data_IF_484790228932
#
_entry.id   IF_484790228932
#
_cell.length_a   1.000
_cell.length_b   1.000
_cell.length_c   1.000
_cell.angle_alpha   90.00
_cell.angle_beta   90.00
_cell.angle_gamma   90.00
#
_symmetry.space_group_name_H-M   'P 1'
#
loop_
_entity.id
_entity.type
_entity.pdbx_description
1 polymer ?
#
# COMPACT_ATOMS: atom_id res chain seq x y z
N UNK A 1 12.00 -17.87 -30.28
CA UNK A 1 13.62 -17.36 -30.11
C UNK A 1 14.10 -18.21 -28.28
N UNK A 2 15.44 -18.49 -28.60
CA UNK A 2 15.68 -19.04 -27.27
C UNK A 2 15.75 -18.31 -26.01
N UNK A 3 15.29 -18.94 -24.49
CA UNK A 3 15.15 -18.00 -23.67
C UNK A 3 16.63 -16.95 -23.47
N UNK A 4 17.54 -17.89 -23.73
CA UNK A 4 18.95 -16.95 -23.42
C UNK A 4 19.33 -16.07 -23.93
N UNK A 5 18.99 -15.82 -25.26
CA UNK A 5 18.68 -14.82 -26.22
C UNK A 5 17.87 -13.94 -26.22
N UNK A 6 16.22 -14.17 -25.94
CA UNK A 6 15.77 -13.26 -25.54
C UNK A 6 15.81 -12.19 -23.84
N UNK A 7 16.73 -13.22 -23.05
CA UNK A 7 17.31 -12.56 -21.62
C UNK A 7 18.07 -11.52 -21.33
N UNK A 8 19.41 -11.86 -22.70
CA UNK A 8 20.19 -10.91 -22.99
C UNK A 8 19.50 -9.67 -23.71
N UNK A 9 18.84 -9.79 -24.71
CA UNK A 9 18.48 -8.56 -25.32
C UNK A 9 17.42 -7.62 -24.20
N UNK A 10 16.33 -8.58 -23.52
CA UNK A 10 15.39 -7.52 -22.68
C UNK A 10 16.88 -6.88 -21.54
N UNK A 11 18.35 -7.59 -20.94
CA UNK A 11 18.66 -6.76 -20.05
C UNK A 11 19.48 -5.54 -21.23
N UNK A 12 19.93 -5.89 -21.99
CA UNK A 12 20.36 -4.47 -22.62
C UNK A 12 19.29 -3.43 -23.12
N UNK A 13 18.13 -3.89 -23.27
CA UNK A 13 17.32 -2.45 -23.18
C UNK A 13 16.75 -2.00 -21.93
N UNK A 14 16.52 -2.76 -20.74
CA UNK A 14 16.43 -2.54 -19.45
C UNK A 14 17.63 -1.60 -18.93
N UNK A 15 18.79 -2.18 -19.44
CA UNK A 15 20.44 -1.04 -18.58
C UNK A 15 20.11 -1.33 -17.31
N UNK A 16 20.01 -0.57 -16.01
CA UNK A 16 20.41 -0.24 -14.92
C UNK A 16 19.06 -1.06 -14.60
N UNK A 17 18.21 -1.40 -15.09
CA UNK A 17 17.21 -2.42 -14.42
C UNK A 17 17.24 -3.83 -15.47
N UNK A 18 18.22 -4.11 -16.08
CA UNK A 18 18.39 -5.52 -16.29
C UNK A 18 17.96 -6.62 -15.49
N UNK A 19 17.94 -6.72 -14.18
CA UNK A 19 17.51 -7.47 -13.12
C UNK A 19 16.10 -7.98 -13.77
N UNK A 20 15.24 -6.88 -14.08
CA UNK A 20 13.61 -6.89 -14.03
C UNK A 20 13.25 -7.74 -15.38
N UNK A 21 14.22 -8.16 -15.90
CA UNK A 21 14.14 -8.61 -17.16
C UNK A 21 14.01 -10.04 -17.07
N UNK A 22 14.81 -10.85 -16.08
CA UNK A 22 14.45 -12.12 -15.90
C UNK A 22 13.06 -12.45 -14.65
N UNK A 23 12.63 -11.13 -14.17
CA UNK A 23 11.90 -11.90 -13.41
C UNK A 23 9.97 -11.79 -14.10
N UNK A 24 10.66 -10.92 -15.27
CA UNK A 24 9.25 -10.20 -15.97
C UNK A 24 9.07 -11.59 -16.71
N UNK A 25 10.00 -12.70 -17.50
CA UNK A 25 10.52 -13.73 -17.93
C UNK A 25 9.72 -14.51 -17.12
N UNK A 26 9.65 -15.14 -15.73
CA UNK A 26 10.06 -16.12 -14.84
C UNK A 26 8.17 -15.77 -14.81
N UNK A 27 7.70 -14.61 -14.61
CA UNK A 27 6.47 -14.34 -14.22
C UNK A 27 5.40 -15.26 -15.85
N UNK A 28 5.76 -14.58 -16.93
CA UNK A 28 5.13 -14.56 -17.78
C UNK A 28 5.25 -16.29 -18.59
N UNK A 29 6.22 -16.84 -18.21
CA UNK A 29 6.52 -18.43 -18.17
C UNK A 29 5.56 -18.77 -17.26
N UNK A 30 5.59 -19.18 -15.72
CA UNK A 30 4.94 -19.26 -14.77
C UNK A 30 6.30 -20.19 -14.29
N UNK A 31 7.45 -19.99 -14.39
CA UNK A 31 8.66 -20.61 -13.88
C UNK A 31 9.88 -20.14 -13.04
N UNK A 32 10.41 -20.41 -12.23
CA UNK A 32 11.74 -20.24 -11.51
C UNK A 32 12.70 -19.97 -12.05
N UNK A 33 13.43 -18.89 -11.80
CA UNK A 33 15.29 -18.96 -12.59
C UNK A 33 15.59 -20.14 -12.35
N UNK A 34 15.87 -21.21 -11.69
CA UNK A 34 16.47 -22.40 -11.79
C UNK A 34 15.63 -23.09 -13.03
N UNK A 35 14.64 -23.33 -13.42
CA UNK A 35 13.75 -23.65 -14.58
C UNK A 35 14.37 -23.07 -16.22
N UNK A 36 14.25 -21.72 -15.81
CA UNK A 36 15.08 -20.77 -16.54
C UNK A 36 16.41 -21.08 -17.12
N UNK A 37 16.88 -21.42 -16.12
CA UNK A 37 18.89 -21.32 -16.32
C UNK A 37 18.76 -22.68 -16.56
N UNK A 38 18.38 -24.06 -16.46
CA UNK A 38 17.84 -25.28 -17.24
C UNK A 38 17.81 -25.46 -18.14
N UNK A 39 16.51 -24.37 -18.74
CA UNK A 39 16.38 -24.45 -20.39
C UNK A 39 16.35 -23.44 -20.96
N UNK A 40 17.89 -22.97 -21.21
CA UNK A 40 17.85 -21.63 -21.23
C UNK A 40 18.01 -21.52 -23.15
N UNK A 41 18.10 -22.72 -23.50
CA UNK A 41 18.20 -23.28 -25.07
C UNK A 41 16.67 -23.72 -25.37
N UNK A 42 15.60 -23.67 -24.77
CA UNK A 42 14.00 -23.55 -25.38
C UNK A 42 13.93 -22.45 -25.95
N UNK A 43 13.42 -22.86 -27.55
CA UNK A 43 12.88 -21.76 -27.54
C UNK A 43 11.36 -21.45 -27.12
N UNK A 44 10.83 -20.20 -27.27
CA UNK A 44 9.08 -19.99 -27.10
C UNK A 44 8.95 -19.07 -27.80
N UNK A 45 7.41 -18.39 -27.76
CA UNK A 45 7.30 -17.19 -28.33
C UNK A 45 7.54 -16.15 -27.79
N UNK A 46 8.37 -15.48 -27.84
CA UNK A 46 9.12 -14.22 -27.39
C UNK A 46 8.31 -12.84 -27.39
N UNK A 47 6.97 -12.87 -28.26
CA UNK A 47 6.38 -11.53 -28.76
C UNK A 47 5.69 -10.65 -27.56
N UNK A 48 4.61 -11.60 -26.68
CA UNK A 48 4.37 -11.35 -25.21
C UNK A 48 5.54 -10.97 -24.61
N UNK A 49 6.70 -11.21 -24.40
CA UNK A 49 7.81 -11.00 -23.33
C UNK A 49 8.24 -9.60 -23.48
N UNK A 50 8.52 -9.59 -25.23
CA UNK A 50 9.44 -8.24 -25.66
C UNK A 50 7.79 -6.76 -25.38
N UNK A 51 6.65 -7.01 -26.00
CA UNK A 51 5.75 -6.45 -25.18
C UNK A 51 5.50 -6.07 -23.71
N UNK A 52 5.95 -6.53 -23.17
CA UNK A 52 6.21 -6.34 -21.40
C UNK A 52 7.46 -5.71 -21.08
N UNK A 53 8.26 -5.96 -21.23
CA UNK A 53 9.72 -5.75 -21.38
C UNK A 53 9.56 -4.11 -22.21
N UNK A 54 8.90 -3.80 -23.14
CA UNK A 54 8.77 -2.24 -23.69
C UNK A 54 7.80 -1.79 -22.89
N UNK A 55 6.84 -2.11 -22.34
CA UNK A 55 5.67 -1.67 -21.29
C UNK A 55 6.58 -1.02 -20.14
N UNK A 56 7.39 -1.78 -19.39
CA UNK A 56 8.51 -1.49 -18.36
C UNK A 56 9.32 -0.35 -18.86
N UNK A 57 9.72 -0.87 -19.49
CA UNK A 57 10.75 0.13 -20.24
C UNK A 57 10.38 1.76 -20.14
N UNK A 58 8.91 1.87 -20.64
CA UNK A 58 7.77 3.29 -20.61
C UNK A 58 7.89 3.46 -19.00
N UNK A 59 7.94 2.72 -18.20
CA UNK A 59 7.46 2.95 -16.71
C UNK A 59 6.34 2.87 -15.93
N UNK A 60 5.54 1.59 -17.13
CA UNK A 60 4.50 0.62 -16.29
C UNK A 60 5.48 -0.52 -15.02
N UNK A 61 4.63 -0.42 -13.51
CA UNK A 61 5.28 -1.15 -12.67
C UNK A 61 5.18 -2.37 -13.06
N UNK A 62 5.81 -3.19 -12.59
CA UNK A 62 5.36 -4.81 -12.47
C UNK A 62 4.54 -5.08 -12.20
N UNK A 63 3.67 -4.66 -11.25
CA UNK A 63 2.60 -5.31 -10.18
C UNK A 63 1.51 -5.10 -11.01
N UNK A 64 1.69 -3.56 -12.26
CA UNK A 64 0.43 -3.39 -12.99
C UNK A 64 0.38 -4.02 -14.31
N UNK A 65 1.83 -4.08 -14.76
CA UNK A 65 1.96 -5.59 -15.95
C UNK A 65 1.46 -6.99 -15.53
N UNK A 66 1.53 -7.69 -14.29
CA UNK A 66 0.46 -8.59 -14.36
C UNK A 66 -0.31 -8.64 -12.84
N UNK A 67 -0.78 -7.83 -12.99
CA UNK A 67 -2.01 -7.05 -12.03
C UNK A 67 -1.78 -8.14 -10.64
N UNK A 68 -0.65 -8.10 -10.19
CA UNK A 68 -0.39 -8.89 -8.70
C UNK A 68 0.53 -8.25 -7.79
N UNK A 69 0.52 -7.89 -6.73
CA UNK A 69 1.55 -7.72 -5.98
C UNK A 69 1.75 -8.59 -4.20
N UNK A 70 2.65 -8.61 -4.01
CA UNK A 70 3.30 -9.69 -2.62
C UNK A 70 2.97 -8.90 -1.97
N UNK A 71 2.13 -8.94 -0.37
CA UNK A 71 2.35 -7.87 0.21
C UNK A 71 1.85 -9.02 1.67
N UNK A 72 2.93 -8.98 2.94
CA UNK A 72 2.42 -9.83 4.26
C UNK A 72 2.60 -11.32 3.86
N UNK A 73 3.31 -12.13 3.08
CA UNK A 73 2.53 -13.74 2.63
C UNK A 73 1.46 -13.66 1.53
N UNK A 74 0.88 -12.90 1.72
CA UNK A 74 -0.14 -12.76 0.21
C UNK A 74 -0.37 -12.22 -0.59
N UNK A 75 -0.67 -12.41 -1.46
CA UNK A 75 -1.44 -12.29 -2.91
C UNK A 75 -1.96 -11.59 -3.13
N UNK A 76 -2.39 -9.73 -3.66
CA UNK A 76 -3.03 -9.12 -4.23
C UNK A 76 -3.32 -9.03 -5.23
N UNK A 77 -4.98 -8.35 -5.61
CA UNK A 77 -5.07 -8.05 -7.19
C UNK A 77 -4.98 -6.42 -7.15
N UNK A 78 -3.81 -6.13 -8.11
CA UNK A 78 -3.58 -4.86 -8.11
C UNK A 78 -3.75 -4.79 -9.61
N UNK A 79 -4.02 -3.52 -10.25
CA UNK A 79 -4.61 -2.65 -11.44
C UNK A 79 -4.22 -0.95 -11.26
N UNK A 80 -3.66 -0.58 -12.09
CA UNK A 80 -3.59 0.89 -13.24
C UNK A 80 -4.77 1.81 -11.88
N UNK A 81 -4.28 2.71 -10.90
CA UNK A 81 -4.99 3.40 -10.46
C UNK A 81 -5.38 2.93 -8.95
N UNK A 82 -4.65 2.49 -8.29
CA UNK A 82 -4.49 1.94 -7.04
C UNK A 82 -3.09 2.13 -6.46
N UNK A 83 -2.71 2.18 -5.33
CA UNK A 83 -1.67 2.42 -4.54
C UNK A 83 -1.07 1.01 -5.31
N UNK A 84 0.46 0.94 -5.35
CA UNK A 84 1.09 -0.28 -5.08
C UNK A 84 1.63 -0.66 -3.84
N UNK A 85 1.14 -1.76 -2.93
CA UNK A 85 1.59 -2.30 -1.84
C UNK A 85 3.29 -1.46 -1.45
N UNK A 86 3.54 -0.88 -0.09
CA UNK A 86 4.96 -0.84 0.32
C UNK A 86 5.34 -1.81 1.59
N UNK A 87 6.01 -2.72 1.42
CA UNK A 87 6.73 -3.19 2.14
C UNK A 87 6.84 -2.11 3.54
N UNK A 88 7.48 -0.42 4.03
CA UNK A 88 7.38 -0.11 4.75
C UNK A 88 5.99 -0.20 5.42
N UNK A 89 4.56 -0.53 4.71
CA UNK A 89 2.74 -0.60 5.47
C UNK A 89 3.31 -1.55 6.47
N UNK A 90 4.14 -2.84 6.27
CA UNK A 90 4.13 -3.59 7.07
C UNK A 90 4.37 -3.25 8.22
N UNK A 91 5.08 -2.24 8.70
CA UNK A 91 5.29 -1.85 9.68
C UNK A 91 4.05 -1.68 10.86
N UNK A 92 3.32 -0.38 10.01
CA UNK A 92 2.16 0.14 11.00
C UNK A 92 1.18 -1.37 11.17
N UNK A 93 0.89 -2.08 9.84
CA UNK A 93 0.21 -3.50 10.44
C UNK A 93 0.58 -4.08 11.49
N UNK A 94 1.56 -4.36 12.13
CA UNK A 94 2.14 -5.25 12.87
C UNK A 94 2.00 -4.33 14.15
N UNK A 95 1.79 -3.08 14.22
CA UNK A 95 1.50 -2.28 15.45
C UNK A 95 -0.06 -2.44 15.60
N UNK A 96 -0.70 -2.36 14.61
CA UNK A 96 -2.28 -2.21 14.48
C UNK A 96 -2.59 -4.07 15.31
N UNK A 97 -1.71 -5.06 14.56
CA UNK A 97 -1.86 -6.30 15.20
C UNK A 97 -1.64 -6.69 16.44
N UNK A 98 -0.91 -6.05 17.59
CA UNK A 98 0.15 -5.73 17.97
C UNK A 98 -1.58 -5.06 19.43
N UNK A 99 -1.69 -3.73 18.98
CA UNK A 99 -2.52 -2.59 19.51
C UNK A 99 -3.80 -3.58 19.82
N UNK A 100 -4.50 -3.61 18.98
CA UNK A 100 -5.85 -4.52 18.79
C UNK A 100 -5.60 -6.26 19.18
N UNK A 101 -5.16 -6.42 19.44
CA UNK A 101 -4.91 -7.72 20.60
C UNK A 101 -4.99 -7.30 22.31
N UNK A 102 -3.87 -6.05 22.34
CA UNK A 102 -3.62 -5.78 23.91
C UNK A 102 -4.72 -4.96 24.41
N UNK A 103 -5.21 -4.05 23.49
CA UNK A 103 -6.68 -3.44 24.04
C UNK A 103 -7.67 -4.00 23.77
N UNK A 104 -7.56 -5.40 23.15
CA UNK A 104 -8.77 -5.88 22.92
C UNK A 104 -10.27 -4.90 22.08
N UNK A 105 -9.44 -4.35 20.84
CA UNK A 105 -10.45 -3.86 20.24
C UNK A 105 -11.09 -3.95 19.40
N UNK A 106 -12.53 -3.59 19.08
CA UNK A 106 -13.19 -4.35 18.23
C UNK A 106 -14.13 -4.05 16.94
N UNK A 107 -13.81 -2.32 16.76
CA UNK A 107 -14.38 -1.69 15.65
C UNK A 107 -12.99 -0.77 15.79
N UNK A 108 -13.11 -1.35 14.24
CA UNK A 108 -12.10 -0.22 13.10
C UNK A 108 -12.27 0.67 12.37
N UNK A 109 -11.87 1.59 11.88
CA UNK A 109 -12.07 2.73 10.86
C UNK A 109 -10.92 2.90 9.88
N UNK A 110 -10.88 1.97 8.72
CA UNK A 110 -9.73 2.27 7.79
C UNK A 110 -9.77 3.54 6.73
N UNK A 111 -9.06 4.71 6.67
CA UNK A 111 -9.32 5.83 5.90
C UNK A 111 -8.16 5.86 4.65
N UNK A 112 -8.61 5.57 3.28
CA UNK A 112 -7.63 5.32 2.07
C UNK A 112 -7.39 4.10 1.94
N UNK A 113 -8.40 2.89 1.91
CA UNK A 113 -8.35 1.44 1.76
C UNK A 113 -7.77 1.00 0.72
N UNK A 114 -7.10 2.01 -0.66
CA UNK A 114 -6.45 1.65 -1.99
C UNK A 114 -6.96 -0.28 -2.22
N UNK A 115 -6.35 -0.90 -2.16
CA UNK A 115 -6.12 -1.93 -2.43
C UNK A 115 -7.14 -3.27 -1.54
N UNK A 116 -7.47 -2.60 -0.24
CA UNK A 116 -8.07 -3.18 0.61
C UNK A 116 -6.79 -4.46 1.42
N UNK A 117 -5.89 -3.76 0.95
CA UNK A 117 -4.44 -4.80 1.92
C UNK A 117 -4.76 -4.82 3.47
N UNK A 118 -4.66 -3.78 4.07
CA UNK A 118 -4.39 -3.76 5.74
C UNK A 118 -5.43 -4.24 6.65
N UNK A 119 -6.86 -3.69 5.93
CA UNK A 119 -7.94 -4.49 6.80
C UNK A 119 -8.39 -5.40 6.18
N UNK A 120 -7.72 -6.14 4.96
CA UNK A 120 -8.10 -7.90 4.47
C UNK A 120 -7.20 -8.42 5.98
N UNK A 121 -6.03 -8.21 5.47
CA UNK A 121 -4.92 -9.11 6.68
C UNK A 121 -5.29 -8.96 7.91
N UNK A 122 -5.64 -7.42 8.49
CA UNK A 122 -6.36 -7.48 9.80
C UNK A 122 -7.54 -8.32 10.24
N UNK A 123 -8.77 -8.47 9.36
CA UNK A 123 -9.76 -9.23 9.23
C UNK A 123 -9.41 -10.64 9.38
N UNK A 124 -8.58 -10.89 8.67
CA UNK A 124 -7.66 -12.52 8.39
C UNK A 124 -7.56 -13.09 10.22
N UNK A 125 -6.46 -12.09 10.44
CA UNK A 125 -5.85 -12.06 11.98
C UNK A 125 -6.57 -12.13 12.76
N UNK A 126 -7.78 -11.29 12.98
CA UNK A 126 -8.32 -10.54 14.58
C UNK A 126 -9.78 -10.68 14.04
N UNK A 127 -10.69 -10.83 15.43
CA UNK A 127 -12.29 -10.66 15.50
C UNK A 127 -12.12 -8.99 15.99
N UNK A 128 -12.04 -8.48 14.54
CA UNK A 128 -12.16 -6.76 14.00
C UNK A 128 -13.11 -6.44 13.84
N UNK A 129 -13.76 -5.51 13.31
CA UNK A 129 -15.17 -5.50 12.76
C UNK A 129 -14.41 -4.07 12.12
N UNK A 130 -14.73 -4.20 10.98
CA UNK A 130 -13.71 -2.65 10.21
C UNK A 130 -14.67 -2.37 9.45
N UNK A 131 -14.46 -1.30 9.39
CA UNK A 131 -15.55 -0.16 8.29
C UNK A 131 -14.20 0.47 7.46
N UNK A 132 -14.15 0.44 6.19
CA UNK A 132 -13.22 1.37 5.35
C UNK A 132 -13.67 1.81 4.01
N UNK A 133 -13.03 3.29 4.08
CA UNK A 133 -13.20 4.59 3.06
C UNK A 133 -12.72 4.86 2.10
N UNK A 134 -12.66 5.02 1.14
CA UNK A 134 -11.80 5.55 -0.04
C UNK A 134 -12.63 6.34 -0.92
N UNK A 135 -11.83 7.40 -1.78
CA UNK A 135 -12.88 8.44 -2.50
C UNK A 135 -12.52 8.08 -4.13
N UNK A 136 -11.80 6.80 -4.10
CA UNK A 136 -11.36 5.93 -5.61
C UNK A 136 -12.53 5.14 -6.22
N UNK A 137 -13.19 4.77 -7.04
CA UNK A 137 -13.82 4.03 -7.36
C UNK A 137 -12.90 2.65 -8.02
N UNK A 138 -12.00 2.67 -8.27
CA UNK A 138 -11.17 1.75 -8.66
C UNK A 138 -10.61 1.00 -7.51
N UNK A 139 -10.48 2.06 -6.39
CA UNK A 139 -9.80 1.41 -5.33
C UNK A 139 -10.73 0.78 -4.72
N UNK A 140 -12.08 0.98 -4.86
CA UNK A 140 -13.27 0.05 -4.17
C UNK A 140 -13.42 -1.76 -4.73
N UNK A 141 -13.43 -1.04 -6.12
CA UNK A 141 -13.42 -2.40 -7.13
C UNK A 141 -12.78 -4.01 -6.86
N UNK A 142 -11.35 -3.26 -6.62
CA UNK A 142 -9.98 -3.83 -6.32
C UNK A 142 -9.99 -4.46 -4.65
N UNK A 143 -10.59 -3.43 -3.94
CA UNK A 143 -10.37 -4.02 -2.52
C UNK A 143 -11.61 -5.07 -2.70
N UNK A 144 -12.87 -5.04 -2.81
CA UNK A 144 -13.82 -6.03 -3.30
C UNK A 144 -13.54 -7.20 -3.71
N UNK A 145 -12.37 -7.23 -4.92
CA UNK A 145 -11.93 -8.43 -5.12
C UNK A 145 -10.83 -9.17 -4.13
N UNK A 146 -10.02 -8.36 -3.83
CA UNK A 146 -9.30 -9.16 -2.71
C UNK A 146 -9.78 -9.56 -1.58
N UNK A 147 -11.21 -8.73 -1.11
CA UNK A 147 -11.67 -9.66 0.35
C UNK A 147 -12.66 -10.95 -0.10
N UNK A 148 -12.99 -11.14 -1.23
CA UNK A 148 -13.74 -11.94 -1.74
C UNK A 148 -12.60 -13.03 -1.89
N UNK A 149 -11.43 -12.54 -2.56
CA UNK A 149 -10.17 -13.72 -2.85
C UNK A 149 -9.44 -14.14 -1.65
N UNK A 150 -9.91 -13.43 -0.82
CA UNK A 150 -9.14 -13.48 0.77
C UNK A 150 -10.47 -13.94 1.92
N UNK A 151 -11.48 -14.26 1.57
CA UNK A 151 -12.64 -15.01 2.35
C UNK A 151 -13.28 -14.01 3.50
N UNK A 152 -13.04 -12.64 2.92
CA UNK A 152 -12.55 -11.75 4.69
C UNK A 152 -14.42 -10.73 3.88
N UNK A 153 -14.79 -10.43 5.35
CA UNK A 153 -16.18 -9.44 4.84
C UNK A 153 -15.63 -8.04 5.90
N UNK A 154 -15.19 -7.01 5.08
CA UNK A 154 -15.57 -6.15 5.33
C UNK A 154 -16.51 -5.38 4.79
N UNK A 155 -16.83 -3.50 5.40
CA UNK A 155 -17.43 -2.67 5.01
C UNK A 155 -16.76 -1.73 4.70
N UNK A 156 -16.74 -1.90 2.86
CA UNK A 156 -16.16 -1.07 1.97
C UNK A 156 -17.08 0.23 1.58
N UNK A 157 -17.01 1.35 1.74
CA UNK A 157 -17.82 2.83 1.28
C UNK A 157 -17.18 3.72 0.47
N UNK A 158 -17.47 4.17 -0.49
CA UNK A 158 -16.82 4.88 -1.59
C UNK A 158 -17.41 6.32 -0.94
N UNK A 159 -16.72 6.90 -0.10
CA UNK A 159 -16.93 7.88 0.39
C UNK A 159 -15.22 8.67 0.77
N UNK A 160 -15.24 10.33 0.71
CA UNK A 160 -14.48 10.87 1.82
C UNK A 160 -14.60 11.04 2.95
N UNK A 161 -13.31 10.39 4.18
CA UNK A 161 -13.84 10.25 5.16
C UNK A 161 -14.15 11.75 6.23
N UNK A 162 -14.46 12.83 5.75
CA UNK A 162 -14.77 13.65 6.09
C UNK A 162 -16.08 14.03 6.17
N UNK A 163 -16.83 13.14 5.32
CA UNK A 163 -18.53 12.96 4.55
C UNK A 163 -18.84 11.86 5.41
N UNK A 164 -18.07 11.25 5.87
CA UNK A 164 -18.75 10.27 6.74
C UNK A 164 -19.85 10.21 8.09
N UNK A 165 -21.26 9.77 8.22
CA UNK A 165 -21.62 10.19 9.18
C UNK A 165 -22.10 8.88 10.26
N UNK A 166 -21.00 9.33 11.28
CA UNK A 166 -20.68 8.30 12.19
C UNK A 166 -20.90 8.87 13.27
N UNK A 167 -20.73 8.25 14.57
CA UNK A 167 -21.32 8.54 16.09
C UNK A 167 -19.96 8.57 16.65
N UNK A 168 -20.31 9.65 17.71
CA UNK A 168 -18.41 9.75 18.47
C UNK A 168 -18.63 8.58 19.30
N UNK A 169 -17.42 7.92 19.62
CA UNK A 169 -16.82 6.70 19.61
C UNK A 169 -16.93 5.52 19.32
N UNK A 170 -17.56 5.61 17.78
CA UNK A 170 -18.04 4.19 17.17
C UNK A 170 -17.13 3.30 17.09
N UNK A 171 -15.85 4.39 16.91
CA UNK A 171 -14.38 3.18 16.55
C UNK A 171 -13.75 3.27 17.48
N UNK A 172 -13.21 2.40 17.78
CA UNK A 172 -11.88 2.06 18.64
C UNK A 172 -10.81 3.05 18.44
N UNK A 173 -10.55 2.42 16.81
CA UNK A 173 -8.85 2.63 16.16
C UNK A 173 -9.40 3.21 14.93
N UNK A 174 -9.12 4.39 14.61
CA UNK A 174 -8.75 4.95 13.17
C UNK A 174 -7.47 4.50 12.88
N UNK A 175 -7.60 4.29 11.62
CA UNK A 175 -6.05 4.06 10.99
C UNK A 175 -5.77 3.78 9.17
N UNK A 176 -4.79 4.70 8.55
CA UNK A 176 -4.36 4.89 7.67
C UNK A 176 -2.78 4.62 7.14
N UNK A 177 -2.94 4.76 5.60
CA UNK A 177 -1.57 4.57 4.62
C UNK A 177 -2.53 5.87 3.88
N UNK A 178 -2.10 7.23 3.95
CA UNK A 178 -2.39 8.02 3.44
C UNK A 178 -1.51 9.13 2.54
N UNK A 179 -1.86 9.70 1.68
CA UNK A 179 -0.84 10.18 0.66
C UNK A 179 -0.35 11.04 1.71
N UNK A 180 1.34 10.74 1.69
CA UNK A 180 2.26 12.18 2.15
C UNK A 180 3.77 12.27 1.55
N UNK A 181 3.65 12.79 0.46
CA UNK A 181 4.42 13.38 -0.42
C UNK A 181 4.43 14.58 -0.63
N UNK A 182 5.19 15.48 -0.69
CA UNK A 182 5.22 16.60 -0.85
C UNK A 182 4.76 17.00 -2.67
N UNK A 183 3.52 17.76 -2.81
CA UNK A 183 3.59 17.97 -4.31
C UNK A 183 4.81 18.33 -5.52
N UNK A 184 5.84 18.90 -4.34
CA UNK A 184 6.95 19.49 -5.60
C UNK A 184 8.30 18.28 -5.27
N UNK A 185 7.92 17.39 -4.53
CA UNK A 185 8.74 15.92 -4.82
C UNK A 185 8.84 15.39 -5.96
N UNK A 186 10.04 14.95 -6.79
CA UNK A 186 10.81 14.78 -7.84
C UNK A 186 10.06 13.13 -7.80
N UNK A 187 9.00 12.57 -8.10
CA UNK A 187 9.02 11.64 -8.42
C UNK A 187 9.75 10.48 -9.47
N UNK A 188 10.18 9.18 -8.95
CA UNK A 188 10.59 8.18 -10.05
C UNK A 188 9.80 7.57 -10.95
N UNK A 189 10.01 7.65 -12.62
CA UNK A 189 9.52 7.13 -13.61
C UNK A 189 8.17 6.44 -13.10
N UNK A 190 8.38 4.97 -12.45
CA UNK A 190 7.39 4.23 -11.99
C UNK A 190 6.43 4.64 -11.16
N UNK A 191 6.78 4.93 -10.45
CA UNK A 191 6.03 5.92 -9.26
C UNK A 191 5.01 6.86 -9.95
N UNK A 192 5.49 7.63 -10.82
CA UNK A 192 4.42 8.74 -11.39
C UNK A 192 3.40 8.17 -12.44
N UNK A 193 3.26 6.54 -12.41
CA UNK A 193 2.18 5.62 -12.96
C UNK A 193 1.55 5.46 -11.95
N UNK A 194 1.75 5.81 -10.88
CA UNK A 194 1.27 5.69 -9.77
C UNK A 194 -0.24 6.67 -9.80
N UNK A 195 -1.60 6.12 -9.19
CA UNK A 195 -2.59 7.15 -8.39
C UNK A 195 -1.74 8.59 -8.12
N UNK A 196 -2.01 10.15 -8.30
CA UNK A 196 -1.41 11.21 -7.58
C UNK A 196 -2.23 11.36 -6.13
N UNK A 197 -3.30 11.18 -6.43
CA UNK A 197 -3.83 11.37 -4.97
C UNK A 197 -3.77 9.82 -3.97
N UNK A 198 -3.09 9.03 -4.23
CA UNK A 198 -2.71 7.96 -3.37
C UNK A 198 -1.28 8.29 -2.90
N UNK A 199 -0.42 9.36 -3.23
CA UNK A 199 0.97 9.40 -3.19
C UNK A 199 1.07 10.86 -2.74
N UNK A 200 0.35 12.05 -2.87
CA UNK A 200 0.68 13.45 -2.80
C UNK A 200 -0.05 14.08 -2.23
N UNK A 201 0.44 14.43 -0.60
CA UNK A 201 -0.36 14.72 0.84
C UNK A 201 -0.40 16.43 0.91
N UNK A 202 -0.36 17.19 -0.16
CA UNK A 202 -0.12 17.99 -0.38
C UNK A 202 1.45 19.23 -0.47
N UNK A 203 1.25 20.41 -0.64
CA UNK A 203 2.12 21.49 -0.43
C UNK A 203 3.65 21.11 0.53
N UNK A 204 2.80 20.91 1.91
CA UNK A 204 4.17 20.60 2.62
C UNK A 204 3.46 18.68 3.07
N UNK A 205 3.19 18.21 2.65
CA UNK A 205 3.02 16.83 2.46
C UNK A 205 2.13 16.01 3.38
N UNK A 206 1.77 16.75 4.60
CA UNK A 206 1.30 16.26 5.72
C UNK A 206 0.14 16.89 5.78
N UNK A 207 -0.80 17.10 4.87
CA UNK A 207 -2.03 18.00 5.26
C UNK A 207 -3.31 17.19 5.26
N UNK A 208 -3.29 16.08 4.59
CA UNK A 208 -3.91 14.85 4.75
C UNK A 208 -4.13 14.19 6.17
N UNK A 209 -2.83 14.21 7.23
CA UNK A 209 -2.16 13.35 8.09
C UNK A 209 -3.05 14.47 8.95
N UNK A 210 -3.18 15.50 8.91
CA UNK A 210 -3.48 16.20 9.47
C UNK A 210 -4.87 16.42 9.90
N UNK A 211 -5.90 16.73 8.70
CA UNK A 211 -6.91 16.35 8.90
C UNK A 211 -7.61 14.96 9.07
N UNK A 212 -6.61 13.90 8.87
CA UNK A 212 -6.84 12.52 9.65
C UNK A 212 -7.00 12.54 10.99
N UNK A 213 -6.53 13.58 11.81
CA UNK A 213 -5.96 13.55 13.05
C UNK A 213 -7.02 14.75 13.83
N UNK A 214 -7.07 15.50 12.93
CA UNK A 214 -8.74 16.21 13.36
C UNK A 214 -9.39 15.47 13.38
N UNK A 215 -9.90 14.21 12.37
CA UNK A 215 -11.09 13.60 12.54
C UNK A 215 -11.10 12.86 13.64
N UNK A 216 -9.99 12.16 13.96
CA UNK A 216 -9.87 10.93 15.00
C UNK A 216 -10.38 11.67 16.23
N UNK A 217 -10.11 12.90 16.44
CA UNK A 217 -9.96 13.61 17.65
C UNK A 217 -11.98 13.70 18.05
N UNK A 218 -12.44 14.39 16.53
CA UNK A 218 -13.83 15.08 16.82
C UNK A 218 -14.59 13.75 16.71
N UNK A 219 -14.36 12.84 16.25
CA UNK A 219 -15.17 10.97 16.29
C UNK A 219 -14.80 10.11 18.09
N UNK A 220 -13.77 11.03 18.45
CA UNK A 220 -13.53 10.58 19.81
C UNK A 220 -12.95 9.01 19.40
N UNK A 221 -12.12 8.93 18.76
CA UNK A 221 -11.34 7.86 18.41
C UNK A 221 -10.35 7.37 20.11
N UNK A 222 -10.20 6.24 20.41
CA UNK A 222 -9.80 5.89 21.45
C UNK A 222 -7.90 5.73 21.18
N UNK A 223 -7.86 5.08 19.61
CA UNK A 223 -6.50 4.89 19.11
C UNK A 223 -6.51 5.61 17.54
N UNK A 224 -4.86 6.12 17.27
CA UNK A 224 -4.64 6.45 15.74
C UNK A 224 -3.52 5.60 15.46
N UNK A 225 -3.75 5.31 14.15
CA UNK A 225 -2.50 4.53 13.87
C UNK A 225 -2.25 5.37 12.04
N UNK A 226 -1.33 5.73 11.97
CA UNK A 226 -0.85 5.82 10.91
C UNK A 226 0.64 5.74 10.01
N UNK A 227 0.68 5.67 8.87
CA UNK A 227 1.97 5.83 8.11
C UNK A 227 1.99 7.52 7.51
N UNK A 228 3.44 8.02 7.54
CA UNK A 228 3.89 8.95 7.31
C UNK A 228 5.25 8.87 7.10
N UNK A 229 5.57 9.79 6.18
CA UNK A 229 6.79 10.27 5.53
C UNK A 229 8.13 10.25 6.40
N UNK A 230 9.17 10.17 6.09
CA UNK A 230 10.62 9.74 7.18
C UNK A 230 10.55 11.45 7.61
N UNK A 231 10.32 12.44 7.13
CA UNK A 231 10.95 13.66 7.37
C UNK A 231 9.74 14.27 8.25
N UNK A 232 8.49 13.81 8.87
CA UNK A 232 7.50 14.34 9.10
C UNK A 232 6.54 14.10 11.11
N UNK A 233 7.75 12.98 11.21
CA UNK A 233 7.96 13.13 12.76
C UNK A 233 7.64 14.55 13.77
N UNK A 234 8.35 15.50 13.65
CA UNK A 234 8.55 16.37 14.51
C UNK A 234 7.04 17.54 14.48
N UNK A 235 6.30 17.30 13.40
CA UNK A 235 5.44 18.40 12.54
C UNK A 235 4.57 17.47 13.54
N UNK A 236 3.74 16.08 13.27
CA UNK A 236 2.92 15.07 13.62
C UNK A 236 3.05 14.74 15.07
N UNK A 237 4.05 14.99 15.65
CA UNK A 237 3.81 14.98 16.87
C UNK A 237 3.49 16.55 17.69
N UNK A 238 3.74 17.37 16.89
CA UNK A 238 3.37 18.49 17.56
C UNK A 238 1.49 18.86 17.64
N UNK A 239 0.96 18.06 16.27
CA UNK A 239 -0.26 18.48 16.25
C UNK A 239 -0.86 16.90 16.86
N UNK A 240 -0.33 16.19 16.88
CA UNK A 240 -0.94 14.91 18.04
C UNK A 240 -1.11 15.66 18.81
N UNK A 241 -0.25 16.13 19.75
CA UNK A 241 -0.18 16.83 21.24
C UNK A 241 -1.55 17.99 21.14
N UNK A 242 -1.41 18.74 20.38
CA UNK A 242 -2.15 19.68 20.48
C UNK A 242 -3.92 19.11 20.31
N UNK A 243 -3.96 17.69 19.56
CA UNK A 243 -5.33 17.33 19.94
C UNK A 243 -5.15 15.80 20.86
N UNK A 244 -4.71 15.82 21.52
CA UNK A 244 -4.70 15.55 23.16
C UNK A 244 -4.51 13.31 22.42
N UNK A 245 -3.81 13.89 21.97
CA UNK A 245 -3.26 11.99 21.30
C UNK A 245 -1.37 12.03 21.84
N UNK A 246 -1.50 11.01 22.85
CA UNK A 246 0.02 10.58 22.91
C UNK A 246 0.92 9.71 22.08
N UNK A 247 2.01 9.79 21.47
CA UNK A 247 1.90 9.15 20.30
C UNK A 247 3.43 8.48 20.52
N UNK A 248 3.46 6.88 20.39
CA UNK A 248 4.92 6.24 20.09
C UNK A 248 5.06 6.15 18.36
N UNK A 249 6.22 6.22 17.99
CA UNK A 249 6.69 6.61 16.90
C UNK A 249 7.95 5.33 16.84
N UNK A 250 7.61 4.35 14.93
CA UNK A 250 8.21 3.40 14.64
C UNK A 250 8.72 3.63 13.35
N UNK A 251 9.99 2.58 13.72
CA UNK A 251 11.10 2.99 12.45
C UNK A 251 11.22 1.82 11.67
N UNK A 252 11.89 2.07 10.33
CA UNK A 252 11.82 0.91 9.26
C UNK A 252 12.94 0.06 9.42
N UNK A 253 13.59 -0.56 8.71
CA UNK A 253 15.06 -1.55 8.90
C UNK A 253 16.40 -0.66 8.67
N UNK A 254 15.69 0.51 7.78
CA UNK A 254 16.92 1.55 7.83
C UNK A 254 16.76 2.68 8.59
N UNK A 255 16.34 2.92 9.61
CA UNK A 255 16.19 3.36 10.64
C UNK A 255 15.38 4.97 10.03
N UNK A 256 14.37 4.97 8.88
CA UNK A 256 13.41 5.95 9.21
C UNK A 256 12.19 5.87 10.11
N UNK A 257 11.72 7.44 10.40
CA UNK A 257 10.46 7.01 11.04
C UNK A 257 9.39 6.75 9.77
N UNK A 258 8.52 5.72 10.43
CA UNK A 258 7.35 5.28 9.16
C UNK A 258 6.04 5.56 10.10
N UNK A 259 5.88 4.74 10.88
CA UNK A 259 4.26 4.95 11.96
C UNK A 259 4.10 4.98 12.59
N UNK A 260 2.71 5.30 13.11
CA UNK A 260 2.82 6.37 14.41
C UNK A 260 1.18 5.13 14.88
N UNK A 261 1.42 5.02 16.10
CA UNK A 261 0.58 4.31 17.09
C UNK A 261 0.44 5.79 18.32
N UNK A 262 -0.96 6.91 18.28
CA UNK A 262 -1.72 7.59 19.33
C UNK A 262 -2.71 6.91 19.80
N UNK A 263 -2.30 7.34 21.30
CA UNK A 263 -3.57 7.17 22.13
C UNK A 263 -4.22 8.23 23.03
N UNK A 264 -5.51 8.48 22.74
CA UNK A 264 -5.84 9.88 22.89
C UNK A 264 -6.37 9.61 24.88
N UNK A 265 -5.51 10.77 25.00
CA UNK A 265 -5.32 11.27 26.36
C UNK A 265 -6.94 11.47 26.88
#
# INVERSE_FOLDING_TARGET
>A
MKIKEALSLAKIQLKEKANEALFILCELLQKDRTWLFLNENLEFDEREYFELIRRFKEGEPYEYLFKKADFYGLEFHIEKGVLIPRYDSEILLSKILDLVQKEKLKNALEIGFGSGILSIILAKNLKLNIKACDINEKALKIALKNAKKHEVLIDFVLSDFEKLELRKGEFDLIFSNPPYIKNSYPLDKWVQNEPKDALLGGEKGYEILEKIIIFAYQKEAKFLACEFGYDQKEILSQILDTYNFKAEFFKDENGFDRAFVAKRT
#
